data_IF_771160743756
#
_entry.id   IF_771160743756
#
_cell.length_a   1.000
_cell.length_b   1.000
_cell.length_c   1.000
_cell.angle_alpha   90.00
_cell.angle_beta   90.00
_cell.angle_gamma   90.00
#
_symmetry.space_group_name_H-M   'P 1'
#
loop_
_entity.id
_entity.type
_entity.pdbx_description
1 polymer ?
#
# COMPACT_ATOMS: atom_id res chain seq x y z
N UNK A 1 14.42 -9.75 -22.42
CA UNK A 1 14.31 -8.79 -21.74
C UNK A 1 15.79 -9.26 -21.31
N UNK A 2 16.36 -8.15 -21.04
CA UNK A 2 17.94 -7.49 -20.59
C UNK A 2 17.85 -6.19 -19.84
N UNK A 3 18.24 -6.15 -18.59
CA UNK A 3 18.04 -4.84 -18.01
C UNK A 3 19.98 -4.80 -16.98
N UNK A 4 20.12 -3.93 -16.81
CA UNK A 4 21.10 -3.57 -15.41
C UNK A 4 20.96 -2.53 -14.74
N UNK A 5 21.08 -2.63 -13.06
CA UNK A 5 20.36 -1.48 -12.49
C UNK A 5 21.31 -1.70 -11.21
N UNK A 6 21.41 -0.46 -10.30
CA UNK A 6 22.46 -0.59 -9.17
C UNK A 6 21.52 -1.24 -8.39
N UNK A 7 22.03 -1.95 -7.29
CA UNK A 7 21.56 -2.62 -6.16
C UNK A 7 20.40 -1.73 -5.70
N UNK A 8 20.91 -0.63 -4.95
CA UNK A 8 20.28 0.36 -3.79
C UNK A 8 18.69 0.88 -4.88
N UNK A 9 19.46 1.01 -6.11
CA UNK A 9 17.72 1.44 -6.92
C UNK A 9 16.92 0.75 -6.74
N UNK A 10 17.54 -1.08 -7.21
CA UNK A 10 16.74 -1.79 -7.17
C UNK A 10 15.78 -2.43 -6.07
N UNK A 11 16.64 -2.56 -4.76
CA UNK A 11 16.16 -2.75 -3.52
C UNK A 11 15.05 -2.22 -2.85
N UNK A 12 14.93 -1.08 -3.05
CA UNK A 12 13.42 -0.17 -2.27
C UNK A 12 12.51 -0.50 -3.45
N UNK A 13 12.34 -0.22 -4.85
CA UNK A 13 11.41 -0.55 -5.09
C UNK A 13 10.75 -1.96 -4.81
N UNK A 14 11.43 -2.89 -5.08
CA UNK A 14 11.20 -4.11 -4.56
C UNK A 14 10.93 -4.61 -3.51
N UNK A 15 10.90 -3.76 -2.35
CA UNK A 15 10.81 -3.39 -1.30
C UNK A 15 9.89 -3.49 -0.94
N UNK A 16 8.99 -2.27 -1.74
CA UNK A 16 7.29 -1.73 -2.06
C UNK A 16 6.74 -2.63 -2.70
N UNK A 17 6.73 -3.16 -3.68
CA UNK A 17 6.03 -4.15 -4.24
C UNK A 17 6.10 -5.51 -3.86
N UNK A 18 6.95 -5.93 -3.29
CA UNK A 18 6.91 -6.93 -2.60
C UNK A 18 5.92 -7.26 -1.27
N UNK A 19 5.48 -6.18 -0.82
CA UNK A 19 4.76 -6.31 0.69
C UNK A 19 3.70 -6.39 0.35
N UNK A 20 2.90 -6.49 -0.67
CA UNK A 20 1.21 -6.55 -0.87
C UNK A 20 1.33 -8.63 -1.46
N UNK A 21 2.61 -8.95 -1.97
CA UNK A 21 2.63 -10.20 -2.23
C UNK A 21 2.49 -11.05 -0.66
N UNK A 22 1.51 -12.09 -0.58
CA UNK A 22 1.38 -13.13 0.49
C UNK A 22 2.58 -14.05 0.48
N UNK A 23 2.47 -14.74 1.42
CA UNK A 23 4.06 -15.38 1.72
C UNK A 23 3.49 -16.47 1.16
N UNK A 24 1.99 -17.30 1.82
CA UNK A 24 1.45 -18.52 0.75
C UNK A 24 0.29 -18.44 0.11
N UNK A 25 0.48 -18.29 -1.35
CA UNK A 25 -0.27 -18.25 -2.38
C UNK A 25 -1.27 -19.56 -2.69
N UNK A 26 -1.95 -19.70 -3.07
CA UNK A 26 -2.70 -21.04 -3.74
C UNK A 26 -2.69 -20.80 -5.29
N UNK A 27 -2.58 -19.59 -5.86
CA UNK A 27 -2.50 -19.11 -6.59
C UNK A 27 -0.95 -19.03 -7.10
N UNK A 28 0.27 -19.77 -7.93
CA UNK A 28 1.53 -19.14 -8.25
C UNK A 28 2.04 -18.03 -8.79
N UNK A 29 0.94 -17.45 -10.04
CA UNK A 29 1.48 -16.33 -9.96
C UNK A 29 1.83 -14.98 -9.54
N UNK A 30 0.68 -15.16 -8.25
CA UNK A 30 0.51 -14.03 -7.38
C UNK A 30 1.83 -14.22 -6.59
N UNK A 31 2.39 -14.86 -6.71
CA UNK A 31 4.05 -15.04 -5.70
C UNK A 31 5.07 -14.04 -6.78
N UNK A 32 4.55 -14.13 -7.67
CA UNK A 32 5.71 -13.11 -8.76
C UNK A 32 5.46 -11.44 -8.24
N UNK A 33 6.52 -11.02 -9.32
CA UNK A 33 6.65 -9.15 -9.50
C UNK A 33 6.87 -9.67 -10.94
N UNK A 34 5.69 -8.68 -11.69
CA UNK A 34 6.23 -8.14 -12.87
C UNK A 34 6.88 -7.27 -13.20
N UNK A 35 7.98 -7.64 -14.25
CA UNK A 35 9.41 -6.56 -14.35
C UNK A 35 9.05 -6.13 -16.38
N UNK A 36 8.71 -5.07 -15.95
CA UNK A 36 8.50 -4.36 -17.44
C UNK A 36 9.90 -3.25 -17.38
N UNK A 37 11.07 -3.78 -18.20
CA UNK A 37 11.77 -2.59 -18.50
C UNK A 37 11.92 -2.47 -20.15
N UNK A 38 11.50 -0.72 -20.62
CA UNK A 38 11.62 -0.24 -21.58
C UNK A 38 11.77 1.45 -21.46
N UNK A 39 12.10 1.60 -22.68
CA UNK A 39 12.73 3.36 -22.56
C UNK A 39 13.36 3.83 -21.28
N UNK A 40 14.63 2.85 -20.84
CA UNK A 40 15.61 3.49 -19.56
C UNK A 40 15.10 2.90 -17.98
N UNK A 41 13.38 2.46 -18.18
CA UNK A 41 12.54 2.10 -17.08
C UNK A 41 12.67 0.92 -16.32
N UNK A 42 12.80 0.56 -15.41
CA UNK A 42 12.30 -0.58 -15.10
C UNK A 42 10.80 -0.28 -13.97
N UNK A 43 9.66 -1.21 -14.78
CA UNK A 43 8.62 -0.96 -13.72
C UNK A 43 8.55 -1.66 -13.04
N UNK A 44 7.64 -2.37 -11.84
CA UNK A 44 7.79 -3.26 -10.92
C UNK A 44 6.20 -3.24 -10.98
N UNK A 45 5.42 -4.54 -10.70
CA UNK A 45 4.10 -4.65 -10.80
C UNK A 45 3.67 -5.98 -9.42
N UNK A 46 3.21 -5.85 -8.60
CA UNK A 46 2.89 -7.06 -7.39
C UNK A 46 1.59 -7.20 -7.24
N UNK A 47 0.57 -8.01 -7.00
CA UNK A 47 -0.99 -7.90 -6.95
C UNK A 47 -1.58 -9.07 -5.94
N UNK A 48 -2.38 -9.00 -5.03
CA UNK A 48 -3.39 -10.05 -4.62
C UNK A 48 -4.40 -10.38 -4.72
N UNK A 49 -4.61 -9.81 -6.08
CA UNK A 49 -6.19 -9.71 -6.48
C UNK A 49 -6.69 -8.42 -5.69
N UNK A 50 -6.77 -8.46 -4.70
CA UNK A 50 -7.70 -6.89 -4.20
C UNK A 50 -6.93 -5.38 -4.05
N UNK A 51 -5.45 -5.33 -4.16
CA UNK A 51 -4.83 -4.69 -4.00
C UNK A 51 -3.53 -4.91 -4.94
N UNK A 52 -3.11 -3.63 -6.21
CA UNK A 52 -1.57 -3.89 -6.63
C UNK A 52 -0.55 -2.63 -6.14
N UNK A 53 0.70 -3.20 -6.25
CA UNK A 53 1.35 -2.01 -5.95
C UNK A 53 2.27 -1.89 -7.28
N UNK A 54 2.27 -0.68 -7.73
CA UNK A 54 3.33 -0.70 -8.75
C UNK A 54 4.20 0.42 -8.67
N UNK A 55 5.31 0.82 -9.22
CA UNK A 55 6.43 1.55 -8.74
C UNK A 55 7.97 1.43 -10.24
N UNK A 56 8.10 2.39 -10.21
CA UNK A 56 9.48 2.64 -11.33
C UNK A 56 10.25 3.45 -11.03
N UNK A 57 11.42 2.98 -11.38
CA UNK A 57 13.00 3.40 -11.33
C UNK A 57 13.63 3.36 -12.28
N UNK A 58 14.87 3.99 -12.85
CA UNK A 58 15.55 4.28 -13.78
C UNK A 58 16.82 2.96 -14.04
N UNK A 59 17.14 2.58 -15.17
CA UNK A 59 17.74 1.53 -15.41
C UNK A 59 18.73 1.67 -16.59
N UNK A 60 19.59 1.27 -16.99
CA UNK A 60 20.20 0.43 -18.31
C UNK A 60 19.62 -0.85 -19.04
N UNK A 61 18.64 -0.03 -19.68
CA UNK A 61 18.06 -1.55 -20.59
C UNK A 61 18.36 -1.66 -21.63
N UNK A 62 18.81 -3.22 -21.67
CA UNK A 62 19.86 -3.42 -23.09
C UNK A 62 19.12 -4.05 -24.40
N UNK A 63 17.74 -4.96 -23.72
CA UNK A 63 17.00 -5.56 -24.70
C UNK A 63 15.78 -5.16 -23.68
N UNK A 64 14.63 -4.41 -24.08
CA UNK A 64 13.43 -4.23 -23.75
C UNK A 64 12.31 -5.37 -23.65
N UNK A 65 11.55 -5.77 -22.40
CA UNK A 65 10.53 -6.81 -22.47
C UNK A 65 9.94 -6.81 -20.98
N UNK A 66 9.34 -7.44 -20.74
CA UNK A 66 8.31 -7.96 -19.81
C UNK A 66 7.93 -9.25 -19.45
N UNK A 67 8.56 -9.69 -18.22
CA UNK A 67 8.52 -10.76 -17.46
C UNK A 67 7.96 -11.39 -15.60
N UNK A 68 7.61 -12.34 -15.65
CA UNK A 68 7.53 -12.35 -14.16
C UNK A 68 8.45 -13.19 -13.49
N UNK A 69 8.88 -12.95 -11.68
CA UNK A 69 9.90 -13.55 -11.03
C UNK A 69 9.25 -13.81 -9.85
N UNK A 70 9.42 -14.86 -9.07
CA UNK A 70 8.97 -14.67 -7.38
C UNK A 70 9.65 -13.20 -6.88
N UNK A 71 8.75 -12.27 -6.50
CA UNK A 71 8.71 -11.32 -5.81
C UNK A 71 9.67 -11.33 -4.44
N UNK A 72 9.62 -12.25 -3.06
CA UNK A 72 9.96 -12.65 -2.28
C UNK A 72 12.02 -13.40 -2.48
N UNK A 73 11.84 -14.39 -3.30
CA UNK A 73 13.24 -14.78 -3.50
C UNK A 73 14.27 -13.58 -4.53
N UNK A 74 13.34 -12.31 -5.80
CA UNK A 74 14.55 -11.54 -6.08
C UNK A 74 14.41 -10.19 -4.94
N UNK A 75 13.71 -10.15 -4.13
CA UNK A 75 14.66 -9.09 -3.10
C UNK A 75 14.90 -9.94 -1.90
N UNK A 76 15.17 -11.14 -1.56
CA UNK A 76 16.29 -11.55 -0.69
C UNK A 76 17.67 -12.04 -1.76
N UNK A 77 17.51 -11.70 -2.68
CA UNK A 77 18.41 -12.26 -3.24
C UNK A 77 19.58 -10.37 -3.72
N UNK A 78 18.90 -9.46 -4.21
CA UNK A 78 19.32 -8.33 -4.38
C UNK A 78 19.47 -7.97 -2.81
N UNK A 79 18.90 -8.12 -1.30
CA UNK A 79 19.52 -7.88 -0.09
C UNK A 79 20.67 -8.27 0.08
N UNK A 80 20.87 -9.28 -0.70
CA UNK A 80 22.44 -10.57 0.10
C UNK A 80 23.09 -9.93 -0.67
N UNK A 81 23.17 -9.06 -2.18
CA UNK A 81 24.43 -8.70 -2.30
C UNK A 81 25.02 -7.78 -1.72
N UNK A 82 26.36 -7.37 -2.56
CA UNK A 82 27.30 -6.97 -1.91
C UNK A 82 26.76 -5.12 -2.26
N UNK A 83 27.28 -4.25 -1.18
CA UNK A 83 26.80 -2.97 -1.57
C UNK A 83 27.76 -2.23 -2.72
N UNK A 84 27.57 -1.68 -3.48
CA UNK A 84 27.65 -1.16 -4.36
C UNK A 84 27.50 -2.07 -5.95
N UNK A 85 27.33 -3.01 -5.77
CA UNK A 85 26.78 -4.14 -6.74
C UNK A 85 26.08 -3.76 -7.85
N UNK A 86 26.55 -3.86 -9.17
CA UNK A 86 25.64 -4.06 -10.38
C UNK A 86 24.76 -4.83 -11.03
N UNK A 87 23.54 -4.83 -10.57
CA UNK A 87 22.76 -6.10 -11.44
C UNK A 87 22.25 -6.38 -12.45
N UNK A 88 23.03 -7.13 -12.89
CA UNK A 88 22.04 -7.67 -14.65
C UNK A 88 20.81 -8.30 -14.38
N UNK A 89 20.04 -8.46 -14.99
CA UNK A 89 18.65 -9.41 -15.40
C UNK A 89 18.66 -9.68 -16.92
N UNK A 90 18.94 -10.48 -16.86
CA UNK A 90 18.56 -11.26 -18.39
C UNK A 90 17.53 -12.38 -18.66
N UNK A 91 16.86 -12.22 -19.28
CA UNK A 91 15.45 -13.08 -19.23
C UNK A 91 15.84 -13.70 -20.40
N UNK A 92 15.79 -15.02 -20.74
CA UNK A 92 15.69 -15.91 -21.68
C UNK A 92 15.20 -17.95 -21.38
N UNK A 93 14.62 -18.12 -22.42
CA UNK A 93 14.14 -19.30 -22.40
C UNK A 93 13.32 -20.11 -21.01
N UNK A 94 12.42 -19.02 -20.65
CA UNK A 94 11.72 -19.16 -18.99
C UNK A 94 12.14 -19.24 -17.97
N UNK A 95 13.58 -18.22 -17.91
CA UNK A 95 14.41 -17.99 -16.89
C UNK A 95 14.85 -16.99 -16.50
N UNK A 96 14.73 -15.98 -15.80
CA UNK A 96 15.60 -15.06 -15.30
C UNK A 96 17.01 -15.14 -14.55
N UNK A 97 18.05 -15.45 -15.41
CA UNK A 97 19.55 -14.89 -14.83
C UNK A 97 19.45 -13.50 -14.07
N UNK A 98 20.00 -13.69 -12.65
CA UNK A 98 20.37 -12.65 -11.82
C UNK A 98 21.86 -12.86 -11.79
N UNK A 99 22.47 -12.09 -12.07
CA UNK A 99 23.90 -11.99 -11.93
C UNK A 99 24.25 -10.21 -11.27
N UNK A 100 25.72 -10.58 -10.47
CA UNK A 100 26.30 -9.49 -9.99
C UNK A 100 27.49 -9.96 -9.22
N UNK A 101 28.84 -9.51 -10.12
CA UNK A 101 30.17 -9.87 -9.88
C UNK A 101 30.42 -11.45 -10.65
N UNK A 102 30.27 -12.01 -9.22
CA UNK A 102 30.55 -13.80 -9.38
C UNK A 102 29.51 -14.55 -8.76
N UNK A 103 28.49 -13.38 -8.55
CA UNK A 103 27.28 -14.59 -7.98
C UNK A 103 26.26 -14.63 -8.82
N UNK A 104 26.13 -15.53 -9.47
CA UNK A 104 24.78 -15.51 -10.50
C UNK A 104 23.65 -16.58 -9.72
N UNK A 105 22.27 -16.18 -10.01
CA UNK A 105 20.65 -16.89 -9.61
C UNK A 105 20.13 -16.97 -10.66
N UNK A 106 19.32 -18.22 -10.98
CA UNK A 106 18.44 -18.90 -11.89
C UNK A 106 17.22 -18.86 -10.86
N UNK A 107 16.07 -17.99 -11.94
CA UNK A 107 14.83 -17.72 -11.43
C UNK A 107 14.29 -18.54 -12.54
N UNK A 108 12.93 -19.37 -12.35
CA UNK A 108 12.09 -19.11 -13.15
C UNK A 108 10.63 -18.28 -13.25
N UNK A 109 10.48 -17.97 -14.56
CA UNK A 109 9.60 -17.01 -15.00
C UNK A 109 8.30 -17.76 -15.04
N UNK A 110 6.78 -17.15 -14.93
CA UNK A 110 5.79 -17.80 -15.63
C UNK A 110 5.55 -16.52 -16.42
N UNK A 111 4.25 -17.41 -17.25
CA UNK A 111 3.67 -16.10 -18.32
C UNK A 111 3.19 -14.82 -18.06
N UNK A 112 3.42 -13.74 -18.84
CA UNK A 112 2.96 -12.42 -18.46
C UNK A 112 1.44 -12.43 -18.58
N UNK A 113 1.24 -13.04 -19.34
CA UNK A 113 -0.47 -13.17 -19.66
C UNK A 113 -1.38 -13.82 -18.30
N UNK A 114 -0.93 -14.34 -17.55
CA UNK A 114 -1.14 -15.31 -16.20
C UNK A 114 -0.82 -14.36 -15.44
N UNK A 115 -0.42 -13.25 -15.62
CA UNK A 115 -0.31 -12.28 -14.50
C UNK A 115 -1.98 -11.62 -14.38
N UNK A 116 -2.57 -11.62 -13.32
CA UNK A 116 -3.96 -10.68 -13.58
C UNK A 116 -3.92 -9.20 -14.12
N UNK A 117 -5.17 -8.91 -14.88
CA UNK A 117 -4.72 -7.65 -15.35
C UNK A 117 -4.85 -6.64 -14.10
N UNK A 118 -4.05 -5.64 -14.61
CA UNK A 118 -4.01 -4.38 -13.34
C UNK A 118 -5.33 -3.35 -14.24
N UNK A 119 -6.37 -3.44 -12.65
CA UNK A 119 -7.15 -2.62 -13.06
C UNK A 119 -7.12 -1.62 -13.49
N UNK A 120 -7.71 -0.77 -15.05
CA UNK A 120 -7.65 0.47 -14.54
C UNK A 120 -8.86 0.38 -15.31
N UNK A 121 -10.00 1.58 -14.47
CA UNK A 121 -11.21 1.89 -14.11
C UNK A 121 -10.97 3.37 -13.70
N UNK A 122 -11.60 3.94 -14.17
CA UNK A 122 -11.81 5.47 -14.36
C UNK A 122 -12.23 5.96 -12.50
N UNK A 123 -11.60 6.88 -12.14
CA UNK A 123 -11.24 7.19 -10.58
C UNK A 123 -11.63 8.68 -10.78
N UNK A 124 -12.81 9.30 -10.94
CA UNK A 124 -13.31 10.78 -11.28
C UNK A 124 -13.25 11.80 -10.27
N UNK A 125 -12.90 11.10 -8.75
CA UNK A 125 -13.06 12.02 -7.53
C UNK A 125 -11.25 11.82 -7.76
N UNK A 126 -10.67 13.00 -6.88
CA UNK A 126 -9.78 13.08 -6.83
C UNK A 126 -9.06 14.43 -6.06
N UNK A 127 -8.22 13.83 -4.87
CA UNK A 127 -7.78 15.02 -4.33
C UNK A 127 -6.34 14.87 -3.50
N UNK A 128 -5.76 15.69 -3.21
CA UNK A 128 -4.04 15.70 -2.41
C UNK A 128 -4.24 15.77 -0.88
N UNK A 129 -3.69 15.28 -0.36
CA UNK A 129 -3.26 15.15 1.05
C UNK A 129 -1.56 15.21 1.46
N UNK A 130 -1.22 15.55 2.14
CA UNK A 130 0.14 15.58 2.65
C UNK A 130 0.70 14.23 3.02
N UNK A 131 1.86 13.58 3.19
CA UNK A 131 2.27 12.21 3.86
C UNK A 131 1.91 12.34 5.05
N UNK A 132 2.04 13.41 5.71
CA UNK A 132 1.71 13.72 7.12
C UNK A 132 0.17 13.60 7.75
N UNK A 133 -0.70 14.22 6.80
CA UNK A 133 -2.14 14.11 7.23
C UNK A 133 -2.72 12.62 6.92
N UNK A 134 -2.38 12.17 5.85
CA UNK A 134 -2.48 10.61 5.62
C UNK A 134 -2.27 9.96 6.70
N UNK A 135 -0.50 9.95 7.41
CA UNK A 135 -0.32 8.43 8.17
C UNK A 135 -0.75 8.83 9.85
N UNK A 136 -1.48 10.21 9.85
CA UNK A 136 -2.01 10.81 11.25
C UNK A 136 -3.12 10.21 11.24
N UNK A 137 -3.80 10.42 10.45
CA UNK A 137 -4.81 9.95 9.91
C UNK A 137 -5.50 8.41 10.39
N UNK A 138 -4.17 7.45 9.59
CA UNK A 138 -3.65 6.24 9.81
C UNK A 138 -3.54 5.93 11.23
N UNK A 139 -2.21 6.12 11.78
CA UNK A 139 -1.74 5.95 13.04
C UNK A 139 -3.08 6.15 13.86
N UNK A 140 -3.73 7.30 13.92
CA UNK A 140 -4.65 8.03 15.13
C UNK A 140 -6.46 6.68 15.03
N UNK A 141 -5.88 5.97 14.12
CA UNK A 141 -7.68 5.20 13.52
C UNK A 141 -7.17 3.83 13.48
N UNK A 142 -6.00 3.45 13.08
CA UNK A 142 -6.26 1.89 12.33
C UNK A 142 -6.07 0.60 13.73
N UNK A 143 -5.46 0.84 14.88
CA UNK A 143 -5.63 0.48 15.95
C UNK A 143 -7.12 -0.20 16.33
N UNK A 144 -7.95 0.25 15.77
CA UNK A 144 -9.31 0.13 16.47
C UNK A 144 -10.41 -0.48 15.40
N UNK A 145 -9.09 -1.41 14.31
CA UNK A 145 -9.82 -1.77 12.80
C UNK A 145 -10.18 -3.22 13.42
N UNK A 146 -11.80 -3.11 13.33
CA UNK A 146 -12.43 -4.78 13.27
C UNK A 146 -11.00 -6.02 12.72
N UNK A 147 -10.90 -7.19 13.50
CA UNK A 147 -10.38 -8.45 12.66
C UNK A 147 -11.19 -9.71 12.25
N UNK A 148 -12.42 -9.44 12.57
CA UNK A 148 -13.62 -10.37 12.83
C UNK A 148 -14.32 -10.15 11.43
N UNK A 149 -14.38 -11.82 10.74
CA UNK A 149 -14.82 -11.77 9.12
C UNK A 149 -16.21 -11.77 9.01
N UNK A 150 -17.07 -11.88 10.23
CA UNK A 150 -18.31 -11.56 9.97
C UNK A 150 -19.15 -10.13 9.89
N UNK A 151 -18.55 -9.13 10.20
CA UNK A 151 -18.24 -7.61 9.98
C UNK A 151 -17.28 -6.75 9.20
N UNK A 152 -17.63 -7.34 8.13
CA UNK A 152 -16.35 -7.01 6.97
C UNK A 152 -16.38 -5.63 7.03
N UNK A 153 -17.49 -4.58 7.15
CA UNK A 153 -17.60 -3.31 6.97
C UNK A 153 -16.85 -2.65 8.03
N UNK A 154 -16.42 -3.80 9.05
CA UNK A 154 -15.66 -2.86 10.10
C UNK A 154 -13.95 -3.37 10.10
N UNK A 155 -13.38 -4.04 8.99
CA UNK A 155 -12.14 -4.31 8.17
C UNK A 155 -11.66 -3.18 7.72
N UNK A 156 -11.76 -2.17 8.10
CA UNK A 156 -11.53 -0.98 7.22
C UNK A 156 -11.57 0.46 7.78
N UNK A 157 -10.91 1.33 7.60
CA UNK A 157 -10.36 2.46 7.99
C UNK A 157 -12.01 3.09 7.02
N UNK A 158 -13.18 4.05 7.55
CA UNK A 158 -13.60 4.93 6.68
C UNK A 158 -13.46 6.23 6.68
N UNK A 159 -13.24 6.85 5.49
CA UNK A 159 -12.99 7.84 4.79
C UNK A 159 -14.27 8.80 4.50
N UNK A 160 -14.44 10.02 4.81
CA UNK A 160 -15.25 11.21 4.77
C UNK A 160 -15.46 12.08 4.68
N UNK A 161 -16.13 12.81 3.66
CA UNK A 161 -16.58 13.99 4.36
C UNK A 161 -17.16 14.21 5.50
N UNK A 162 -17.36 15.07 6.21
CA UNK A 162 -18.30 15.40 7.11
C UNK A 162 -19.05 16.84 7.13
N UNK A 163 -19.80 16.70 7.98
CA UNK A 163 -21.44 17.80 7.39
C UNK A 163 -20.33 19.23 7.97
N UNK A 164 -19.19 19.21 8.89
CA UNK A 164 -18.60 20.67 9.00
C UNK A 164 -17.80 21.09 7.97
N UNK A 165 -17.58 19.76 7.07
CA UNK A 165 -16.17 20.43 5.58
C UNK A 165 -15.08 19.74 6.42
N UNK A 166 -14.99 18.77 6.96
CA UNK A 166 -13.89 18.39 7.16
C UNK A 166 -13.43 16.69 6.80
N UNK A 167 -12.16 15.91 6.40
CA UNK A 167 -12.05 15.03 6.36
C UNK A 167 -11.92 14.00 7.48
N UNK A 168 -12.64 13.25 7.64
CA UNK A 168 -12.70 12.01 8.56
C UNK A 168 -12.12 10.27 8.32
N UNK A 169 -11.21 10.10 9.02
CA UNK A 169 -10.95 8.68 9.66
C UNK A 169 -11.65 8.18 10.48
N UNK A 170 -12.45 6.82 10.80
CA UNK A 170 -13.22 6.48 11.08
C UNK A 170 -12.74 4.92 11.61
N UNK A 171 -12.64 4.39 12.50
CA UNK A 171 -12.49 3.17 12.64
C UNK A 171 -12.99 2.30 14.07
N UNK A 172 -13.91 0.99 13.91
CA UNK A 172 -14.28 0.31 15.37
C UNK A 172 -14.44 -1.04 14.77
N UNK A 173 -14.10 -1.87 16.19
CA UNK A 173 -14.34 -3.32 16.07
C UNK A 173 -15.51 -3.66 17.08
N UNK A 174 -16.61 -2.84 17.11
CA UNK A 174 -17.50 -2.73 18.18
C UNK A 174 -17.17 -2.77 19.34
N UNK A 175 -15.87 -2.80 20.15
CA UNK A 175 -16.07 -2.58 21.86
C UNK A 175 -15.26 -1.15 21.76
N UNK A 176 -14.57 -0.71 21.00
CA UNK A 176 -14.28 0.94 20.96
C UNK A 176 -13.98 1.79 19.66
N UNK A 177 -14.14 2.70 19.38
CA UNK A 177 -14.33 3.68 18.48
C UNK A 177 -12.82 4.69 18.44
N UNK A 178 -12.49 4.88 17.25
CA UNK A 178 -11.56 5.66 16.92
C UNK A 178 -11.49 6.72 15.66
N UNK A 179 -11.46 7.94 15.73
CA UNK A 179 -11.71 9.33 15.09
C UNK A 179 -10.59 10.00 15.06
N UNK A 180 -10.85 10.62 13.90
CA UNK A 180 -9.62 11.89 14.12
C UNK A 180 -10.36 12.60 12.17
N UNK A 181 -9.81 13.80 12.61
CA UNK A 181 -10.19 14.64 11.54
C UNK A 181 -9.40 15.80 11.05
N UNK A 182 -9.09 16.10 9.76
CA UNK A 182 -8.39 17.06 9.15
C UNK A 182 -9.21 18.05 8.20
N UNK A 183 -8.73 19.33 7.87
CA UNK A 183 -9.08 20.15 7.28
C UNK A 183 -9.58 19.30 5.56
N UNK A 184 -10.93 19.64 5.34
CA UNK A 184 -10.68 18.65 4.13
C UNK A 184 -9.97 19.54 2.65
N UNK A 185 -9.58 18.82 1.75
CA UNK A 185 -8.58 19.28 1.07
C UNK A 185 -9.59 19.54 0.02
N UNK A 186 -8.93 20.25 -1.37
CA UNK A 186 -9.44 20.62 -2.24
C UNK A 186 -9.47 19.99 -3.20
N UNK A 187 -10.75 19.71 -4.16
CA UNK A 187 -11.11 18.75 -4.85
C UNK A 187 -11.78 17.78 -4.37
N UNK A 188 -11.97 17.92 -2.98
CA UNK A 188 -12.31 16.51 -1.83
C UNK A 188 -13.84 16.81 -1.41
N UNK A 189 -14.61 17.91 -2.01
CA UNK A 189 -16.40 18.18 -1.68
C UNK A 189 -16.93 17.10 -2.29
N UNK A 190 -16.82 16.40 -3.45
CA UNK A 190 -17.50 15.58 -3.66
C UNK A 190 -17.15 13.97 -3.73
N UNK A 191 -15.92 14.12 -2.87
CA UNK A 191 -15.64 12.30 -2.37
C UNK A 191 -16.57 11.71 -1.89
N UNK A 192 -17.00 10.36 -2.69
CA UNK A 192 -17.46 9.01 -1.65
C UNK A 192 -17.41 9.02 -0.78
N UNK A 193 -18.13 8.59 0.25
CA UNK A 193 -17.90 7.36 1.55
C UNK A 193 -17.33 6.70 0.96
N UNK A 194 -16.20 6.33 2.17
CA UNK A 194 -15.69 4.80 1.25
C UNK A 194 -14.80 4.05 2.33
N UNK A 195 -14.87 2.73 2.49
CA UNK A 195 -13.71 1.95 3.53
C UNK A 195 -12.49 1.44 3.12
N UNK A 196 -11.34 1.97 3.38
CA UNK A 196 -10.41 1.51 3.13
C UNK A 196 -9.95 -0.14 3.38
N UNK A 197 -9.55 -1.31 3.12
CA UNK A 197 -9.27 -2.12 3.62
C UNK A 197 -8.11 -2.05 4.87
N UNK A 198 -7.97 -3.28 5.41
CA UNK A 198 -7.32 -3.18 6.66
C UNK A 198 -6.02 -3.37 6.30
N UNK A 199 -6.32 -4.16 5.15
CA UNK A 199 -4.59 -4.83 4.20
C UNK A 199 -4.02 -2.93 4.10
N UNK A 200 -5.15 -2.73 2.74
CA UNK A 200 -4.70 -1.19 2.23
C UNK A 200 -3.99 -0.42 2.90
N UNK A 201 -4.56 0.10 4.26
CA UNK A 201 -4.58 0.75 5.11
C UNK A 201 -2.81 0.39 5.46
N UNK A 202 -2.89 -1.03 6.07
CA UNK A 202 -1.29 -1.22 6.71
C UNK A 202 -0.49 -1.05 5.56
N UNK A 203 -0.51 -1.34 4.10
CA UNK A 203 0.54 -0.96 3.04
C UNK A 203 0.73 0.58 2.71
N UNK A 204 -0.14 1.03 2.54
CA UNK A 204 0.06 2.25 2.19
C UNK A 204 0.88 3.04 3.38
N UNK A 205 0.40 2.97 4.96
CA UNK A 205 1.17 3.69 6.11
C UNK A 205 2.61 3.11 6.11
N UNK A 206 3.15 1.90 5.50
CA UNK A 206 4.48 1.07 5.33
C UNK A 206 4.93 2.18 4.42
N UNK A 207 4.47 2.39 3.09
CA UNK A 207 4.98 2.82 1.93
C UNK A 207 5.22 4.33 2.13
N UNK A 208 4.56 5.07 3.52
CA UNK A 208 5.00 6.32 3.97
C UNK A 208 5.78 6.71 4.83
N UNK A 209 6.54 5.64 5.08
CA UNK A 209 7.52 5.88 6.15
C UNK A 209 8.47 6.71 5.63
N UNK A 210 8.98 6.52 4.88
CA UNK A 210 10.28 7.77 4.03
C UNK A 210 9.85 8.38 2.82
N UNK A 211 8.60 8.48 2.94
CA UNK A 211 8.20 9.47 1.94
C UNK A 211 7.37 11.10 2.62
N UNK A 212 8.38 12.14 2.47
CA UNK A 212 7.96 12.89 2.90
C UNK A 212 7.05 14.16 1.36
N UNK A 213 6.12 14.56 1.61
CA UNK A 213 5.59 15.56 0.42
C UNK A 213 3.66 15.12 0.16
N UNK A 214 3.59 15.19 -1.31
CA UNK A 214 1.66 15.31 -1.60
C UNK A 214 1.68 13.53 -2.02
N UNK A 215 0.58 13.24 -0.89
CA UNK A 215 -0.07 12.32 -2.09
C UNK A 215 -1.06 12.47 -2.75
N UNK A 216 -1.16 12.07 -3.45
CA UNK A 216 -2.90 11.92 -4.85
C UNK A 216 -3.55 10.98 -4.36
N UNK A 217 -4.99 11.04 -3.87
CA UNK A 217 -5.83 10.20 -4.06
C UNK A 217 -6.35 10.60 -5.04
N UNK A 218 -6.96 9.09 -5.62
CA UNK A 218 -7.94 9.31 -6.57
C UNK A 218 -9.11 8.14 -6.28
N UNK A 219 -10.02 8.33 -6.59
CA UNK A 219 -11.54 7.40 -6.19
C UNK A 219 -12.42 7.42 -6.79
N UNK A 220 -12.84 6.33 -6.85
CA UNK A 220 -14.46 5.79 -7.10
C UNK A 220 -15.32 4.75 -5.99
N UNK A 221 -16.23 4.67 -6.21
CA UNK A 221 -17.45 3.89 -5.72
C UNK A 221 -16.87 2.70 -5.07
N UNK A 222 -15.93 2.00 -5.90
CA UNK A 222 -15.28 0.75 -5.74
C UNK A 222 -13.76 0.66 -5.70
N UNK A 223 -13.62 1.43 -5.36
CA UNK A 223 -11.24 1.50 -5.74
C UNK A 223 -10.73 2.83 -5.24
N UNK A 224 -9.87 3.04 -4.72
CA UNK A 224 -8.97 4.07 -4.06
C UNK A 224 -7.65 3.69 -4.87
N UNK A 225 -6.98 4.81 -5.52
CA UNK A 225 -5.47 4.99 -5.68
C UNK A 225 -4.67 6.12 -4.62
N UNK A 226 -3.64 5.34 -4.25
CA UNK A 226 -3.05 6.28 -3.50
C UNK A 226 -1.23 6.48 -4.54
N UNK A 227 -0.79 7.67 -4.69
CA UNK A 227 -0.23 8.24 -5.40
C UNK A 227 0.74 9.09 -4.94
N UNK A 228 2.16 8.75 -4.90
CA UNK A 228 3.34 9.18 -4.43
C UNK A 228 4.63 9.08 -4.91
N UNK A 229 5.32 9.98 -5.02
CA UNK A 229 6.71 9.90 -5.95
C UNK A 229 6.46 8.63 -6.98
N UNK A 230 7.29 7.69 -6.90
CA UNK A 230 6.91 6.88 -8.12
C UNK A 230 6.12 5.81 -7.97
N UNK A 231 5.57 5.42 -6.32
CA UNK A 231 4.61 4.62 -5.73
C UNK A 231 3.32 4.95 -6.33
N UNK A 232 2.70 3.83 -6.89
CA UNK A 232 0.83 3.85 -6.88
C UNK A 232 0.50 2.61 -6.00
N UNK A 233 -0.69 2.82 -5.50
CA UNK A 233 -1.39 1.83 -4.65
C UNK A 233 -2.66 1.54 -4.78
N UNK A 234 -3.12 1.04 -5.88
CA UNK A 234 -4.37 0.69 -5.93
C UNK A 234 -5.29 -0.36 -5.23
N UNK A 235 -6.65 -0.25 -4.62
CA UNK A 235 -6.88 -1.14 -3.81
C UNK A 235 -8.53 -0.84 -4.20
N UNK A 236 -9.68 -2.25 -3.62
CA UNK A 236 -10.83 -2.79 -4.06
C UNK A 236 -11.00 -1.43 -2.57
N UNK A 237 -12.48 -0.88 -2.62
CA UNK A 237 -13.10 -0.62 -1.59
C UNK A 237 -14.11 -1.62 -0.78
N UNK A 238 -14.26 -1.91 0.42
CA UNK A 238 -15.19 -2.80 1.10
C UNK A 238 -16.22 -1.91 1.08
N UNK A 239 -17.36 -2.80 0.34
CA UNK A 239 -18.69 -2.89 -0.43
C UNK A 239 -19.40 -2.90 0.70
N UNK A 240 -19.47 -2.04 1.37
CA UNK A 240 -21.05 -2.26 2.76
C UNK A 240 -21.35 -0.62 3.42
N UNK A 241 -22.23 -0.53 3.75
CA UNK A 241 -22.33 0.60 4.84
C UNK A 241 -21.75 0.27 6.31
N UNK A 242 -20.87 1.54 6.61
CA UNK A 242 -20.26 2.06 8.07
C UNK A 242 -21.42 2.76 8.70
N UNK A 243 -21.59 1.65 9.70
CA UNK A 243 -22.24 2.22 11.06
C UNK A 243 -22.17 3.80 11.36
N UNK A 244 -23.79 4.40 11.60
CA UNK A 244 -23.66 5.69 12.03
C UNK A 244 -23.14 5.71 13.08
N UNK A 245 -21.57 5.86 13.38
CA UNK A 245 -21.05 5.96 14.55
C UNK A 245 -21.30 7.47 15.26
N UNK A 246 -21.97 8.36 14.67
CA UNK A 246 -21.99 9.99 15.84
C UNK A 246 -23.66 9.35 16.53
N UNK A 247 -23.78 8.22 16.70
CA UNK A 247 -25.04 8.04 17.87
C UNK A 247 -24.30 6.88 19.07
N UNK A 248 -23.21 6.69 18.82
CA UNK A 248 -21.70 6.00 19.95
C UNK A 248 -20.84 7.20 20.76
N UNK A 249 -21.12 8.15 19.97
CA UNK A 249 -20.22 9.29 20.62
C UNK A 249 -21.15 9.84 21.75
N UNK A 250 -20.24 9.73 23.18
CA UNK A 250 -21.42 9.94 24.05
C UNK A 250 -21.47 11.62 23.97
N UNK A 251 -22.50 12.20 24.15
CA UNK A 251 -22.69 14.06 24.34
C UNK A 251 -23.32 13.79 25.57
N UNK A 252 -22.51 15.26 25.96
CA UNK A 252 -22.90 15.87 27.33
C UNK A 252 -22.59 14.69 29.05
N UNK A 253 -21.40 14.47 28.43
CA UNK A 253 -20.65 13.44 29.62
C UNK A 253 -19.99 15.06 30.88
N UNK A 254 -20.37 14.97 31.96
CA UNK A 254 -19.99 15.90 32.70
C UNK A 254 -19.09 16.10 33.71
N UNK A 255 -18.87 14.48 33.43
CA UNK A 255 -17.65 14.06 34.55
C UNK A 255 -15.70 14.12 33.43
N UNK A 256 -15.39 14.87 33.88
CA UNK A 256 -14.34 15.43 33.08
C UNK A 256 -12.96 15.05 34.06
N UNK A 257 -12.26 14.13 33.50
CA UNK A 257 -10.86 13.61 34.31
C UNK A 257 -9.95 14.18 33.22
N UNK A 258 -9.16 15.03 33.91
CA UNK A 258 -7.58 15.33 33.11
C UNK A 258 -6.61 14.67 33.36
N UNK A 259 -5.64 14.03 32.58
CA UNK A 259 -4.56 13.20 33.57
C UNK A 259 -3.24 13.67 32.31
N UNK A 260 -2.22 13.44 32.97
CA UNK A 260 -0.89 13.41 32.49
C UNK A 260 -1.16 11.97 31.17
N UNK A 261 -1.10 11.52 29.98
CA UNK A 261 -1.25 10.78 29.42
C UNK A 261 0.20 10.26 29.58
N UNK A 262 1.36 10.05 29.98
CA UNK A 262 2.69 9.28 29.64
C UNK A 262 2.47 8.40 31.25
N UNK A 263 1.70 9.38 32.20
CA UNK A 263 1.89 9.03 34.10
C UNK A 263 1.03 7.79 33.81
N UNK A 264 -0.23 7.56 33.31
CA UNK A 264 -1.60 7.25 33.74
C UNK A 264 -1.48 5.66 32.23
N UNK A 265 -1.23 6.06 31.35
CA UNK A 265 -0.59 4.84 30.51
C UNK A 265 0.43 3.79 31.15
N UNK A 266 1.57 4.35 31.75
CA UNK A 266 2.47 3.35 32.69
C UNK A 266 1.76 2.92 33.84
N UNK A 267 0.48 3.52 35.04
CA UNK A 267 -0.31 3.39 35.38
C UNK A 267 -1.00 2.09 35.07
N UNK A 268 -1.40 2.49 33.72
CA UNK A 268 -2.20 0.93 33.71
C UNK A 268 -1.61 -0.47 33.20
N UNK A 269 -0.28 0.15 32.40
CA UNK A 269 0.69 -0.94 31.86
C UNK A 269 0.69 -1.77 32.94
N UNK A 270 0.97 -1.24 34.11
CA UNK A 270 1.57 -1.77 35.57
C UNK A 270 0.34 -2.87 36.14
N UNK A 271 -0.71 -2.60 35.99
CA UNK A 271 -1.78 -3.47 36.65
C UNK A 271 -2.60 -4.34 35.60
#
# INVERSE_FOLDING_TARGET
>A
MKLTIDRISLLRPLGQVQSVVERRNTIPILANVVLQADSGMLSMTATDMDMDIATQVECAVGTAGTTTVSAHLLYDIARKLPEGAEVEINVADGHAMISAGRSNFRLPTLPVEDFPAIATGDMPGGFTVTSADIRDMIDATRFAISTEETRYYLNGIYLHKSEANELCAVATDGHRLAMTKQPLPAGANDMPSIIVPRKAVSELRKLLDDFEGDVGVALSDTRAEFSFGTVRLKTKLIDGTFPDYTRVIPRGNDRIMQVDAASFSAAVDRV
#
